data_IF_644602492149
#
_entry.id   IF_644602492149
#
_cell.length_a   1.000
_cell.length_b   1.000
_cell.length_c   1.000
_cell.angle_alpha   90.00
_cell.angle_beta   90.00
_cell.angle_gamma   90.00
#
_symmetry.space_group_name_H-M   'P 1'
#
loop_
_entity.id
_entity.type
_entity.pdbx_description
1 polymer ?
#
# COMPACT_ATOMS: atom_id res chain seq x y z
N UNK A 1 -15.09 -1.54 -23.88
CA UNK A 1 -15.01 -0.48 -23.81
C UNK A 1 -15.69 -0.26 -22.23
N UNK A 2 -14.79 0.09 -21.52
CA UNK A 2 -15.14 -0.20 -19.74
C UNK A 2 -14.48 1.18 -19.40
N UNK A 3 -15.60 1.81 -19.68
CA UNK A 3 -15.36 3.49 -19.28
C UNK A 3 -14.77 4.01 -17.80
N UNK A 4 -15.92 3.31 -16.77
CA UNK A 4 -15.52 3.48 -15.64
C UNK A 4 -14.79 2.69 -14.54
N UNK A 5 -13.75 3.10 -15.03
CA UNK A 5 -12.32 2.18 -13.86
C UNK A 5 -12.67 1.89 -12.37
N UNK A 6 -12.28 0.84 -11.41
CA UNK A 6 -12.99 0.27 -10.89
C UNK A 6 -13.26 1.37 -9.38
N UNK A 7 -12.75 2.30 -8.97
CA UNK A 7 -13.61 3.41 -8.61
C UNK A 7 -14.76 3.97 -8.81
N UNK A 8 -15.36 3.60 -9.59
CA UNK A 8 -17.16 3.86 -10.03
C UNK A 8 -17.80 3.37 -9.04
N UNK A 9 -17.74 2.41 -8.65
CA UNK A 9 -18.67 1.40 -7.94
C UNK A 9 -18.51 1.79 -6.37
N UNK A 10 -17.17 2.57 -6.35
CA UNK A 10 -16.49 3.28 -4.65
C UNK A 10 -17.17 4.80 -4.22
N UNK A 11 -17.57 5.58 -5.35
CA UNK A 11 -17.54 6.70 -5.55
C UNK A 11 -17.97 7.62 -4.12
N UNK A 12 -18.83 7.01 -3.13
CA UNK A 12 -19.17 7.58 -1.98
C UNK A 12 -18.54 7.02 -1.12
N UNK A 13 -17.60 5.77 -0.92
CA UNK A 13 -16.33 5.40 -0.28
C UNK A 13 -15.54 6.72 -0.64
N UNK A 14 -14.91 6.93 -2.13
CA UNK A 14 -13.86 8.19 -2.40
C UNK A 14 -14.35 9.58 -1.90
N UNK A 15 -15.47 9.74 -1.52
CA UNK A 15 -15.61 11.12 -1.31
C UNK A 15 -15.64 11.43 0.07
N UNK A 16 -15.73 10.58 1.03
CA UNK A 16 -15.54 10.53 2.19
C UNK A 16 -14.04 10.17 2.90
N UNK A 17 -13.19 9.54 2.20
CA UNK A 17 -11.87 9.22 2.85
C UNK A 17 -10.96 9.85 2.90
N UNK A 18 -10.28 9.86 3.83
CA UNK A 18 -9.07 10.92 3.97
C UNK A 18 -7.72 9.97 3.52
N UNK A 19 -6.65 11.40 3.36
CA UNK A 19 -5.27 10.88 3.30
C UNK A 19 -4.99 10.36 4.34
N UNK A 20 -4.48 9.24 4.17
CA UNK A 20 -3.83 8.51 5.53
C UNK A 20 -1.84 8.31 5.24
N UNK A 21 -1.58 7.98 4.45
CA UNK A 21 -0.51 8.51 3.62
C UNK A 21 -0.10 9.31 2.07
N UNK A 22 0.35 10.25 1.73
CA UNK A 22 0.99 11.02 0.56
C UNK A 22 2.25 10.97 0.69
N UNK A 23 2.97 9.94 -0.49
CA UNK A 23 4.41 10.12 -0.49
C UNK A 23 5.08 10.26 -1.63
N UNK A 24 6.07 10.83 -2.04
CA UNK A 24 6.43 11.02 -3.47
C UNK A 24 8.62 10.52 -3.30
N UNK A 25 8.75 9.65 -4.08
CA UNK A 25 10.16 8.63 -4.59
C UNK A 25 10.35 9.47 -5.65
N UNK A 26 10.87 10.02 -5.89
CA UNK A 26 11.41 9.80 -7.44
C UNK A 26 10.42 10.96 -8.56
N UNK A 27 10.06 9.89 -9.45
CA UNK A 27 8.46 10.19 -10.41
C UNK A 27 7.28 9.70 -9.99
N UNK A 28 7.66 9.17 -8.92
CA UNK A 28 5.94 8.12 -8.59
C UNK A 28 5.63 9.02 -7.10
N UNK A 29 4.34 9.11 -7.50
CA UNK A 29 3.70 9.56 -6.22
C UNK A 29 2.35 8.57 -5.61
N UNK A 30 2.52 8.14 -4.44
CA UNK A 30 1.22 6.97 -4.05
C UNK A 30 1.26 7.51 -2.91
N UNK A 31 -0.32 7.61 -3.04
CA UNK A 31 -1.37 7.73 -2.34
C UNK A 31 -2.44 6.64 -1.43
N UNK A 32 -2.74 6.67 -0.14
CA UNK A 32 -3.49 5.64 0.76
C UNK A 32 -4.29 6.54 1.32
N UNK A 33 -5.70 6.04 0.54
CA UNK A 33 -6.97 6.60 1.50
C UNK A 33 -7.81 5.71 2.14
N UNK A 34 -8.00 6.53 3.53
CA UNK A 34 -8.82 5.39 4.31
C UNK A 34 -10.08 5.86 4.40
N UNK A 35 -11.21 4.90 4.61
CA UNK A 35 -12.65 5.91 4.47
C UNK A 35 -13.12 4.99 6.13
N UNK A 36 -14.48 5.27 6.18
CA UNK A 36 -15.41 3.94 6.99
C UNK A 36 -15.24 3.08 6.70
N UNK A 37 -15.89 2.09 7.61
CA UNK A 37 -15.98 0.54 7.50
C UNK A 37 -15.06 -0.06 6.90
N UNK A 38 -13.80 0.47 6.94
CA UNK A 38 -12.61 -0.14 6.11
C UNK A 38 -12.53 0.29 5.14
N UNK A 39 -13.04 0.78 4.47
CA UNK A 39 -12.75 1.82 3.25
C UNK A 39 -11.28 1.85 2.99
N UNK A 40 -10.33 1.65 1.83
CA UNK A 40 -9.51 1.58 1.71
C UNK A 40 -9.08 2.07 0.02
N UNK A 41 -8.62 2.30 -0.72
CA UNK A 41 -7.64 3.14 -1.65
C UNK A 41 -6.52 3.46 -2.00
N UNK A 42 -5.92 2.61 -2.66
CA UNK A 42 -4.33 3.15 -2.85
C UNK A 42 -4.16 3.41 -4.69
N UNK A 43 -3.23 4.27 -4.41
CA UNK A 43 -3.03 5.28 -5.98
C UNK A 43 -1.48 5.25 -5.76
N UNK A 44 -1.11 5.02 -7.17
CA UNK A 44 0.48 5.00 -7.79
C UNK A 44 0.19 5.99 -8.68
N UNK A 45 0.54 7.35 -9.18
CA UNK A 45 0.65 7.69 -10.35
C UNK A 45 2.14 8.18 -10.85
N UNK A 46 2.44 7.87 -11.95
CA UNK A 46 3.76 7.96 -12.65
C UNK A 46 3.67 9.35 -13.53
N UNK A 47 4.59 10.47 -12.93
CA UNK A 47 4.72 11.26 -13.37
C UNK A 47 6.20 11.67 -14.39
N UNK A 48 6.77 10.94 -15.09
CA UNK A 48 8.07 10.34 -15.92
C UNK A 48 7.53 11.24 -17.09
N UNK A 49 6.43 11.14 -17.77
CA UNK A 49 5.67 11.61 -18.77
C UNK A 49 4.74 13.00 -18.81
N UNK A 50 5.41 14.19 -18.70
CA UNK A 50 4.54 15.29 -18.11
C UNK A 50 3.57 15.67 -19.67
N UNK A 51 3.78 14.99 -20.62
CA UNK A 51 2.88 15.93 -21.95
C UNK A 51 1.80 15.06 -22.49
N UNK A 52 1.63 13.82 -22.33
CA UNK A 52 0.36 13.27 -23.35
C UNK A 52 -0.22 11.32 -22.23
N UNK A 53 0.54 10.84 -21.13
CA UNK A 53 -0.07 9.91 -20.74
C UNK A 53 0.02 10.05 -18.99
N UNK A 54 -0.60 9.88 -18.02
CA UNK A 54 -0.40 9.61 -16.67
C UNK A 54 -0.51 8.57 -16.38
N UNK A 55 0.14 7.25 -16.76
CA UNK A 55 -0.37 6.08 -15.96
C UNK A 55 -0.40 5.94 -14.49
N UNK A 56 -1.11 5.12 -14.13
CA UNK A 56 -1.56 4.96 -12.84
C UNK A 56 -1.96 3.42 -12.50
N UNK A 57 -1.53 3.47 -11.14
CA UNK A 57 -2.05 1.89 -10.95
C UNK A 57 -2.69 2.02 -9.03
N UNK A 58 -3.06 1.21 -9.20
CA UNK A 58 -4.40 1.36 -7.80
C UNK A 58 -4.63 0.27 -7.63
N UNK A 59 -5.20 0.82 -6.33
CA UNK A 59 -6.57 -0.51 -5.36
C UNK A 59 -7.61 -0.13 -4.78
N UNK A 60 -8.82 -0.35 -4.99
CA UNK A 60 -9.65 -0.14 -3.93
C UNK A 60 -10.69 -0.79 -3.75
N UNK A 61 -10.91 -1.21 -2.22
CA UNK A 61 -12.11 -2.13 -2.29
C UNK A 61 -12.47 -1.53 -0.22
N UNK A 62 -13.55 -2.14 -0.15
CA UNK A 62 -14.06 -2.45 1.40
C UNK A 62 -14.00 -3.85 1.72
N UNK A 63 -13.14 -4.77 2.89
CA UNK A 63 -13.54 -5.91 3.42
C UNK A 63 -14.64 -6.07 3.61
N UNK A 64 -14.91 -7.18 3.37
CA UNK A 64 -16.26 -7.69 3.95
C UNK A 64 -16.51 -7.85 5.49
N UNK A 65 -14.96 -7.87 5.82
CA UNK A 65 -15.09 -8.44 7.36
C UNK A 65 -14.12 -7.41 7.77
N UNK A 66 -14.75 -5.97 8.44
CA UNK A 66 -13.63 -4.98 8.65
C UNK A 66 -13.36 -5.05 10.33
N UNK A 67 -12.24 -6.05 10.70
CA UNK A 67 -11.81 -6.44 11.93
C UNK A 67 -11.04 -5.21 12.24
N UNK A 68 -10.81 -5.03 13.16
CA UNK A 68 -9.71 -4.17 13.35
C UNK A 68 -8.57 -5.14 13.59
N UNK A 69 -7.38 -4.49 13.42
CA UNK A 69 -5.75 -5.13 13.37
C UNK A 69 -5.98 -5.72 14.39
N UNK A 70 -5.38 -6.41 15.19
CA UNK A 70 -4.54 -6.56 16.57
C UNK A 70 -3.33 -5.69 16.56
N UNK A 71 -3.16 -5.51 18.07
CA UNK A 71 -2.37 -4.35 18.85
C UNK A 71 -0.76 -4.37 17.87
N UNK A 72 -0.53 -5.62 17.45
CA UNK A 72 0.74 -5.74 16.87
C UNK A 72 0.74 -6.63 15.62
N UNK A 73 -0.38 -6.24 14.42
CA UNK A 73 -0.73 -7.35 13.55
C UNK A 73 -0.33 -6.36 12.42
N UNK A 74 -0.70 -6.95 11.34
CA UNK A 74 -0.94 -6.16 9.90
C UNK A 74 -2.09 -6.88 9.34
N UNK A 75 -2.38 -5.84 8.18
CA UNK A 75 -3.38 -6.74 7.57
C UNK A 75 -3.38 -6.19 6.52
N UNK A 76 -2.88 -6.85 4.94
CA UNK A 76 -2.62 -6.45 3.72
C UNK A 76 -3.57 -5.90 3.09
N UNK A 77 -4.51 -5.04 2.33
CA UNK A 77 -5.56 -5.20 1.34
C UNK A 77 -5.00 -4.43 0.27
N UNK A 78 -3.78 -4.35 -0.14
CA UNK A 78 -2.75 -4.61 -1.83
C UNK A 78 -1.70 -4.98 -1.23
N UNK A 79 -0.98 -5.80 -2.29
CA UNK A 79 0.12 -6.37 -2.22
C UNK A 79 0.49 -7.45 -3.68
N UNK A 80 1.37 -6.74 -4.23
CA UNK A 80 1.87 -7.23 -5.27
C UNK A 80 2.66 -6.15 -6.16
N UNK A 81 2.93 -6.14 -7.75
CA UNK A 81 3.47 -5.33 -8.66
C UNK A 81 3.02 -4.97 -9.59
N UNK A 82 2.82 -3.90 -9.88
CA UNK A 82 2.06 -3.06 -10.83
C UNK A 82 3.24 -2.36 -11.91
N UNK A 83 2.97 -2.56 -13.39
CA UNK A 83 3.79 -1.85 -14.72
C UNK A 83 3.11 -0.40 -15.00
N UNK A 84 4.10 0.34 -14.95
CA UNK A 84 3.73 1.82 -15.34
C UNK A 84 4.91 2.53 -16.45
N UNK A 85 4.84 3.35 -17.19
CA UNK A 85 5.72 3.66 -17.75
C UNK A 85 7.41 3.62 -17.32
N UNK A 86 7.21 4.66 -16.23
CA UNK A 86 8.37 4.33 -15.24
C UNK A 86 9.18 3.54 -14.92
N UNK A 87 8.13 2.45 -15.75
CA UNK A 87 8.77 0.48 -14.75
C UNK A 87 8.31 0.08 -14.05
N UNK A 88 8.51 -1.43 -13.66
CA UNK A 88 7.51 -1.93 -12.14
C UNK A 88 7.61 -1.71 -11.03
N UNK A 89 6.84 -1.21 -10.18
CA UNK A 89 6.52 -1.03 -8.75
C UNK A 89 6.07 -2.09 -7.96
N UNK A 90 6.99 -2.70 -6.98
CA UNK A 90 6.38 -3.41 -5.95
C UNK A 90 5.28 -2.46 -5.17
N UNK A 91 4.47 -3.01 -4.34
CA UNK A 91 3.66 -2.58 -3.43
C UNK A 91 3.04 -3.08 -2.42
N UNK A 92 2.91 -2.74 -1.13
CA UNK A 92 1.89 -3.49 0.03
C UNK A 92 1.22 -2.50 0.67
N UNK A 93 0.13 -2.27 0.48
CA UNK A 93 -0.59 -1.45 1.69
C UNK A 93 -1.69 -2.08 2.52
N UNK A 94 -1.91 -1.87 3.56
CA UNK A 94 -3.21 -2.01 4.35
C UNK A 94 -3.09 -1.23 6.02
N UNK A 95 -3.97 -2.01 6.72
CA UNK A 95 -3.80 -1.75 7.94
C UNK A 95 -2.76 -1.98 9.17
N UNK A 96 -2.47 -1.41 10.14
CA UNK A 96 -1.34 -1.57 11.30
C UNK A 96 -2.23 -1.44 12.70
N UNK A 97 -1.56 -2.23 13.30
CA UNK A 97 -2.09 -2.54 14.64
C UNK A 97 -1.42 -0.94 15.47
N UNK A 98 -2.15 -0.71 16.25
CA UNK A 98 -1.99 1.11 17.03
C UNK A 98 -0.24 0.46 18.03
N UNK A 99 0.22 -0.52 18.05
CA UNK A 99 1.47 -0.85 18.72
C UNK A 99 2.92 -0.71 17.85
N UNK A 100 2.14 -0.94 16.19
CA UNK A 100 3.31 -1.01 15.34
C UNK A 100 3.82 0.65 14.96
N UNK A 101 4.86 1.11 15.03
CA UNK A 101 5.66 2.24 14.59
C UNK A 101 6.63 2.39 13.23
N UNK A 102 6.93 1.07 12.71
CA UNK A 102 8.00 0.62 12.33
C UNK A 102 7.63 -0.35 11.50
N UNK A 103 7.91 -0.51 9.64
CA UNK A 103 7.89 -1.36 8.52
C UNK A 103 8.49 -1.54 7.90
N UNK A 104 9.81 -2.93 8.11
CA UNK A 104 10.75 -2.70 7.12
C UNK A 104 10.45 -3.81 6.20
N UNK A 105 11.17 -3.34 4.46
CA UNK A 105 11.40 -4.95 4.49
C UNK A 105 12.60 -4.51 3.27
N UNK A 106 13.07 -6.36 3.30
CA UNK A 106 14.56 -6.34 2.96
C UNK A 106 14.92 -6.57 1.69
N UNK A 107 14.70 -5.65 1.04
CA UNK A 107 14.98 -5.54 -0.47
C UNK A 107 16.22 -6.01 -0.87
N UNK A 108 16.11 -7.55 -2.11
CA UNK A 108 17.36 -7.82 -2.64
C UNK A 108 18.28 -7.08 -3.38
N UNK A 109 17.37 -5.84 -3.66
CA UNK A 109 18.20 -4.84 -4.46
C UNK A 109 18.61 -3.30 -4.00
N UNK A 110 17.78 -3.05 -3.42
CA UNK A 110 17.41 -1.90 -2.81
C UNK A 110 17.64 -1.48 -1.07
N UNK A 111 18.39 -3.02 -0.56
CA UNK A 111 18.13 -2.62 0.87
C UNK A 111 17.21 -2.27 1.83
N UNK A 112 17.55 -2.28 3.21
CA UNK A 112 16.20 -1.88 3.90
C UNK A 112 15.26 -0.89 3.12
N UNK A 113 14.05 -1.03 3.21
CA UNK A 113 13.11 -0.27 2.46
C UNK A 113 12.16 -0.19 3.37
N UNK A 114 12.03 1.24 3.75
CA UNK A 114 10.92 1.45 5.01
C UNK A 114 9.65 1.85 4.37
N UNK A 115 8.52 1.52 4.84
CA UNK A 115 7.64 1.64 4.71
C UNK A 115 6.72 3.10 5.60
N UNK A 116 5.72 3.92 5.12
CA UNK A 116 5.25 4.67 5.76
C UNK A 116 3.99 4.17 6.66
N UNK A 117 4.34 4.68 7.59
CA UNK A 117 3.27 4.05 8.90
C UNK A 117 2.79 5.27 9.81
N UNK A 118 1.30 5.65 9.16
CA UNK A 118 0.42 6.31 9.57
C UNK A 118 -0.92 6.35 9.66
N UNK A 119 -1.48 6.66 11.07
CA UNK A 119 -2.75 6.74 11.13
C UNK A 119 -3.33 5.37 11.23
N UNK A 120 -2.80 4.39 11.62
CA UNK A 120 -2.88 2.87 11.83
C UNK A 120 -3.13 2.36 10.31
N UNK A 121 -2.43 2.78 9.68
CA UNK A 121 -2.36 2.58 7.79
C UNK A 121 -0.74 2.87 8.03
N UNK A 122 -0.31 1.27 7.04
CA UNK A 122 1.17 1.32 6.37
C UNK A 122 0.92 1.17 4.59
N UNK A 123 2.05 1.64 4.14
CA UNK A 123 2.15 1.75 2.83
C UNK A 123 3.67 1.56 2.56
N UNK A 124 4.17 0.56 1.75
CA UNK A 124 5.53 0.17 1.57
C UNK A 124 5.39 -0.03 0.06
N UNK A 125 6.53 0.66 -0.96
CA UNK A 125 6.33 0.41 -2.49
C UNK A 125 8.31 0.87 -2.69
N UNK A 126 8.53 0.09 -4.07
CA UNK A 126 9.54 0.24 -4.50
C UNK A 126 9.98 -0.30 -5.83
N UNK A 127 10.86 0.70 -6.15
CA UNK A 127 11.32 -0.10 -8.09
C UNK A 127 11.71 -1.36 -8.30
N UNK A 128 10.43 -1.98 -9.30
CA UNK A 128 11.31 -3.19 -9.29
C UNK A 128 10.04 -4.28 -9.05
N UNK A 129 10.01 -5.94 -9.40
CA UNK A 129 8.86 -6.92 -9.30
C UNK A 129 9.16 -7.71 -8.26
N UNK A 130 9.50 -7.12 -7.05
CA UNK A 130 10.00 -8.19 -5.70
C UNK A 130 8.91 -8.67 -5.72
N UNK A 131 7.37 -7.88 -5.63
CA UNK A 131 6.42 -8.33 -4.72
C UNK A 131 5.40 -8.89 -5.65
N UNK A 132 5.80 -9.52 -7.09
CA UNK A 132 4.94 -9.92 -8.11
C UNK A 132 4.26 -10.92 -7.60
N UNK A 133 4.88 -11.50 -6.79
CA UNK A 133 4.46 -13.05 -6.51
C UNK A 133 3.44 -13.23 -4.94
N UNK A 134 3.57 -12.07 -4.27
CA UNK A 134 3.52 -11.64 -2.99
C UNK A 134 1.88 -11.46 -2.42
N UNK A 135 0.99 -11.59 -3.61
CA UNK A 135 0.03 -11.68 -3.35
C UNK A 135 -0.45 -13.53 -3.08
N UNK A 136 -0.25 -14.42 -3.44
CA UNK A 136 0.33 -16.08 -3.23
C UNK A 136 0.84 -16.18 -2.57
N UNK A 137 1.91 -15.98 -2.58
CA UNK A 137 3.32 -16.60 -1.66
C UNK A 137 3.66 -15.54 -0.25
N UNK A 138 2.98 -14.90 0.07
CA UNK A 138 2.98 -14.02 0.76
C UNK A 138 4.44 -13.05 0.89
N UNK A 139 4.87 -11.94 2.30
CA UNK A 139 6.44 -11.47 1.73
C UNK A 139 6.32 -11.31 3.27
N UNK A 140 7.57 -11.72 3.69
CA UNK A 140 8.28 -11.07 4.90
C UNK A 140 8.42 -9.42 5.88
N UNK A 141 8.33 -8.94 6.20
CA UNK A 141 8.15 -7.75 6.82
C UNK A 141 9.14 -7.70 8.28
N UNK A 142 9.98 -7.27 8.38
CA UNK A 142 10.41 -6.63 9.61
C UNK A 142 9.67 -5.26 10.39
N UNK A 143 8.79 -5.60 11.59
CA UNK A 143 8.23 -4.22 12.41
C UNK A 143 9.15 -3.88 13.99
N UNK A 144 8.82 -3.03 14.12
CA UNK A 144 9.24 -2.20 15.48
C UNK A 144 8.33 -2.09 16.11
N UNK A 145 8.13 -2.34 17.41
CA UNK A 145 6.89 -1.73 18.22
C UNK A 145 7.02 -0.92 19.23
N UNK A 146 6.34 -0.13 19.57
CA UNK A 146 6.44 1.25 20.41
C UNK A 146 6.73 0.73 21.94
N UNK A 147 7.02 -0.27 22.27
CA UNK A 147 7.78 -0.50 23.34
C UNK A 147 9.40 -1.18 23.27
N UNK A 148 9.83 -0.83 21.57
CA UNK A 148 11.32 -1.27 21.26
C UNK A 148 11.47 -3.02 20.59
N UNK A 149 10.56 -3.21 20.98
CA UNK A 149 10.52 -4.78 20.52
C UNK A 149 10.51 -5.20 19.40
N UNK A 150 11.22 -5.95 18.42
CA UNK A 150 11.32 -6.09 16.85
C UNK A 150 10.14 -7.56 16.55
N UNK A 151 9.94 -7.47 15.38
CA UNK A 151 9.17 -9.42 14.85
C UNK A 151 9.09 -8.99 13.37
N UNK A 152 8.77 -9.89 13.46
CA UNK A 152 8.85 -10.79 11.74
C UNK A 152 7.20 -11.13 11.50
N UNK A 153 6.79 -10.32 10.24
CA UNK A 153 5.37 -10.52 9.83
C UNK A 153 5.27 -10.36 8.84
N UNK A 154 4.57 -12.03 8.05
CA UNK A 154 4.25 -12.68 6.77
C UNK A 154 3.01 -11.52 6.34
N UNK A 155 2.72 -10.81 5.57
CA UNK A 155 1.96 -10.13 4.58
C UNK A 155 1.20 -11.23 4.12
N UNK A 156 0.41 -11.15 3.73
CA UNK A 156 -0.35 -12.03 2.55
C UNK A 156 -2.03 -11.63 2.44
N UNK A 157 -3.08 -11.43 1.37
CA UNK A 157 -4.18 -11.27 0.86
C UNK A 157 -4.91 -12.21 1.41
#
# INVERSE_FOLDING_TARGET
>A
MQEDGAGAEYADGLSSAEPVVAERRGVWTTVVLAGTDGFSAMCVTDNSTPLFSRDMIGSVGTPTDDAAPGPRHLIATSLGAGTMNAGVLSLAAGTAGSQVVEVVYHSRTHGDVAATVSHGHFALWLPGDELKDASSNGVEVAVTYRDGSTGTIRLTL
#
